data_IF_803828580889
#
_entry.id   IF_803828580889
#
_cell.length_a   1.000
_cell.length_b   1.000
_cell.length_c   1.000
_cell.angle_alpha   90.00
_cell.angle_beta   90.00
_cell.angle_gamma   90.00
#
_symmetry.space_group_name_H-M   'P 1'
#
loop_
_entity.id
_entity.type
_entity.pdbx_description
1 polymer ?
#
# COMPACT_ATOMS: atom_id res chain seq x y z
N UNK A 1 45.29 -29.46 18.63
CA UNK A 1 44.38 -28.84 18.82
C UNK A 1 43.72 -27.72 18.12
N UNK A 2 43.71 -27.18 17.29
CA UNK A 2 42.08 -26.91 16.12
C UNK A 2 41.19 -26.33 17.84
N UNK A 3 40.07 -25.50 17.59
CA UNK A 3 39.26 -24.92 17.62
C UNK A 3 39.87 -23.51 18.66
N UNK A 4 39.85 -22.25 17.34
CA UNK A 4 39.05 -20.64 18.04
C UNK A 4 38.39 -20.60 16.54
N UNK A 5 37.32 -20.97 16.46
CA UNK A 5 36.47 -20.61 15.27
C UNK A 5 35.87 -18.65 15.46
N UNK A 6 36.34 -18.43 14.33
CA UNK A 6 34.92 -18.31 13.48
C UNK A 6 34.24 -17.34 13.96
N UNK A 7 34.70 -15.48 14.20
CA UNK A 7 33.38 -15.18 14.52
C UNK A 7 33.69 -13.92 14.06
N UNK A 8 33.67 -13.87 12.31
CA UNK A 8 34.02 -12.88 11.65
C UNK A 8 33.48 -12.64 10.30
N UNK A 9 32.49 -13.77 9.88
CA UNK A 9 32.23 -14.19 8.63
C UNK A 9 30.94 -14.19 8.16
N UNK A 10 29.84 -13.02 9.23
CA UNK A 10 28.60 -12.95 9.14
C UNK A 10 27.95 -11.58 9.42
N UNK A 11 28.85 -10.81 9.10
CA UNK A 11 28.07 -9.26 9.03
C UNK A 11 28.49 -9.23 7.52
N UNK A 12 28.75 -9.01 6.70
CA UNK A 12 29.05 -9.01 5.26
C UNK A 12 28.26 -10.19 4.15
N UNK A 13 27.20 -9.91 4.06
CA UNK A 13 25.73 -10.36 3.52
C UNK A 13 24.86 -9.48 3.04
N UNK A 14 24.75 -8.20 2.86
CA UNK A 14 23.56 -7.31 2.74
C UNK A 14 23.68 -5.90 1.94
N UNK A 15 25.46 -5.83 1.73
CA UNK A 15 25.59 -4.67 0.81
C UNK A 15 26.19 -4.93 -0.47
N UNK A 16 25.99 -6.44 -1.20
CA UNK A 16 26.27 -6.33 -2.65
C UNK A 16 25.02 -5.72 -3.04
N UNK A 17 24.85 -4.58 -3.14
CA UNK A 17 24.01 -3.27 -3.68
C UNK A 17 24.50 -2.09 -3.98
N UNK A 18 25.84 -1.67 -4.02
CA UNK A 18 26.52 -0.86 -4.33
C UNK A 18 25.91 -0.27 -5.50
N UNK A 19 25.53 1.03 -5.94
CA UNK A 19 25.80 1.58 -7.24
C UNK A 19 24.81 2.54 -7.89
N UNK A 20 23.60 3.62 -6.93
CA UNK A 20 22.73 4.03 -7.73
C UNK A 20 22.32 5.55 -6.79
N UNK A 21 22.75 6.07 -6.99
CA UNK A 21 22.18 7.80 -5.93
C UNK A 21 20.68 7.87 -5.94
N UNK A 22 19.75 7.77 -4.67
CA UNK A 22 19.21 8.28 -4.88
C UNK A 22 17.19 7.90 -5.43
N UNK A 23 17.61 5.90 -5.44
CA UNK A 23 16.46 5.33 -6.06
C UNK A 23 15.67 5.43 -5.06
N UNK A 24 14.51 5.91 -4.73
CA UNK A 24 13.52 5.49 -4.17
C UNK A 24 12.92 3.99 -4.52
N UNK A 25 12.86 3.45 -3.15
CA UNK A 25 12.66 1.71 -3.14
C UNK A 25 11.23 1.58 -4.26
N UNK A 26 11.70 0.88 -5.40
CA UNK A 26 11.11 1.16 -7.06
C UNK A 26 9.75 -0.35 -5.99
N UNK A 27 8.22 0.75 -6.09
CA UNK A 27 7.24 0.00 -5.57
C UNK A 27 7.38 -1.69 -6.55
N UNK A 28 6.72 -2.34 -5.59
CA UNK A 28 6.52 -4.15 -5.97
C UNK A 28 4.99 -3.91 -6.93
N UNK A 29 5.72 -4.54 -7.79
CA UNK A 29 4.09 -4.89 -9.03
C UNK A 29 3.00 -6.57 -8.49
N UNK A 30 2.31 -5.99 -7.77
CA UNK A 30 1.47 -7.22 -7.21
C UNK A 30 0.45 -7.85 -8.64
N UNK A 31 0.10 -7.22 -9.69
CA UNK A 31 -0.28 -7.59 -10.59
C UNK A 31 -2.27 -7.48 -9.68
N UNK A 32 -2.57 -8.92 -10.20
CA UNK A 32 -4.31 -8.74 -9.32
C UNK A 32 -4.04 -9.45 -8.28
N UNK A 33 -2.79 -9.84 -7.69
CA UNK A 33 -2.30 -10.65 -6.17
C UNK A 33 -2.77 -10.17 -5.29
N UNK A 34 -4.08 -9.78 -4.49
CA UNK A 34 -4.19 -9.33 -4.02
C UNK A 34 -3.73 -9.68 -2.68
N UNK A 35 -4.66 -11.08 -2.40
CA UNK A 35 -3.79 -11.69 -0.62
C UNK A 35 -2.19 -11.97 -0.27
N UNK A 36 -1.65 -12.15 -1.64
CA UNK A 36 -0.12 -12.66 -1.45
C UNK A 36 0.69 -11.68 -1.80
N UNK A 37 0.26 -10.53 -1.95
CA UNK A 37 1.29 -9.15 -2.50
C UNK A 37 0.82 -7.92 -1.88
N UNK A 38 -0.37 -7.30 -1.81
CA UNK A 38 -0.99 -6.14 -1.91
C UNK A 38 -1.48 -6.14 -0.36
N UNK A 39 -2.05 -6.95 0.18
CA UNK A 39 -2.54 -6.83 1.49
C UNK A 39 -1.28 -6.97 2.68
N UNK A 40 -0.08 -8.08 2.32
CA UNK A 40 0.77 -7.91 3.14
C UNK A 40 1.93 -6.19 3.10
N UNK A 41 1.62 -5.35 1.79
CA UNK A 41 1.96 -4.32 1.89
C UNK A 41 1.60 -3.10 2.34
N UNK A 42 -0.20 -3.47 2.56
CA UNK A 42 -0.56 -2.77 3.56
C UNK A 42 -0.03 -2.48 4.67
N UNK A 43 -0.52 -3.72 5.21
CA UNK A 43 -0.05 -3.87 6.80
C UNK A 43 0.93 -3.24 6.94
N UNK A 44 2.04 -3.30 6.25
CA UNK A 44 2.99 -3.55 6.24
C UNK A 44 3.65 -1.12 6.04
N UNK A 45 3.53 -1.17 5.03
CA UNK A 45 3.39 0.45 4.20
C UNK A 45 4.39 0.03 3.43
N UNK A 46 4.24 -0.91 2.87
CA UNK A 46 5.70 -1.49 1.81
C UNK A 46 5.13 -1.10 0.46
N UNK A 47 6.17 0.17 -0.01
CA UNK A 47 5.95 0.67 -1.74
C UNK A 47 5.48 -0.40 -2.66
N UNK A 48 4.32 -0.89 -3.00
CA UNK A 48 3.62 -1.94 -3.95
C UNK A 48 2.36 -1.18 -4.97
N UNK A 49 1.97 -2.00 -5.97
CA UNK A 49 1.06 -1.63 -6.56
C UNK A 49 0.58 -2.53 -7.51
N UNK A 50 -0.72 -2.39 -7.08
CA UNK A 50 -1.77 -3.70 -7.89
C UNK A 50 -3.19 -3.32 -8.20
N UNK A 51 -3.80 -4.17 -8.87
CA UNK A 51 -5.55 -4.09 -9.07
C UNK A 51 -6.29 -4.95 -8.20
N UNK A 52 -7.21 -4.77 -7.79
CA UNK A 52 -8.51 -5.14 -7.13
C UNK A 52 -9.76 -5.32 -7.72
N UNK A 53 -9.83 -6.41 -8.26
CA UNK A 53 -11.41 -6.74 -8.95
C UNK A 53 -11.96 -7.55 -8.05
N UNK A 54 -13.27 -7.76 -8.05
CA UNK A 54 -13.84 -8.20 -7.00
C UNK A 54 -15.56 -8.73 -8.06
N UNK A 55 -15.49 -8.45 -9.24
CA UNK A 55 -16.14 -8.77 -10.32
C UNK A 55 -17.68 -7.75 -10.51
N UNK A 56 -17.46 -6.26 -9.35
CA UNK A 56 -18.18 -5.41 -9.87
C UNK A 56 -17.38 -4.30 -9.93
N UNK A 57 -16.08 -3.63 -8.97
CA UNK A 57 -15.23 -3.05 -9.06
C UNK A 57 -14.15 -3.47 -9.17
N UNK A 58 -12.87 -2.92 -10.35
CA UNK A 58 -11.64 -2.74 -10.66
C UNK A 58 -11.23 -1.46 -9.82
N UNK A 59 -10.18 -1.55 -9.15
CA UNK A 59 -9.81 -0.45 -8.84
C UNK A 59 -7.91 -0.62 -8.97
N UNK A 60 -7.13 0.32 -9.17
CA UNK A 60 -6.02 0.32 -9.27
C UNK A 60 -5.26 0.98 -7.68
N UNK A 61 -4.52 0.31 -6.96
CA UNK A 61 -3.69 0.68 -5.90
C UNK A 61 -2.45 0.81 -6.27
N UNK A 62 -2.04 1.78 -4.96
CA UNK A 62 -0.98 2.20 -5.26
C UNK A 62 -0.36 2.30 -3.21
N UNK A 63 0.72 1.53 -2.96
CA UNK A 63 1.40 2.12 -1.49
C UNK A 63 2.44 3.38 -1.66
N UNK A 64 2.64 4.25 -1.61
CA UNK A 64 3.79 4.79 -1.92
C UNK A 64 4.64 5.10 -0.33
N UNK A 65 4.17 4.56 1.00
CA UNK A 65 4.79 4.13 1.87
C UNK A 65 4.74 5.28 2.76
N UNK A 66 5.31 5.01 4.10
CA UNK A 66 5.49 5.86 5.14
C UNK A 66 5.66 7.71 4.74
N UNK A 67 5.03 8.39 5.03
CA UNK A 67 5.43 9.76 5.16
C UNK A 67 5.01 10.23 6.49
N UNK A 68 6.15 10.21 7.74
CA UNK A 68 5.79 10.40 9.17
C UNK A 68 5.79 9.13 9.38
N UNK A 69 4.25 9.30 10.47
CA UNK A 69 3.73 8.21 11.09
C UNK A 69 2.03 7.73 10.13
N UNK A 70 2.50 8.38 9.20
CA UNK A 70 0.86 7.87 8.02
C UNK A 70 1.24 6.93 6.71
N UNK A 71 0.91 5.98 6.60
CA UNK A 71 0.92 5.26 5.38
C UNK A 71 0.33 6.22 4.46
N UNK A 72 1.03 6.32 2.93
CA UNK A 72 0.46 7.00 2.19
C UNK A 72 -0.01 5.87 1.11
N UNK A 73 -0.94 5.90 0.69
CA UNK A 73 -1.75 5.21 -0.76
C UNK A 73 -2.59 5.84 -1.49
N UNK A 74 -2.66 5.21 -3.00
CA UNK A 74 -3.43 5.98 -4.12
C UNK A 74 -4.49 5.28 -4.42
N UNK A 75 -5.61 5.49 -5.13
CA UNK A 75 -6.47 4.68 -5.20
C UNK A 75 -7.41 5.26 -6.59
N UNK A 76 -7.36 4.89 -7.98
CA UNK A 76 -7.74 5.03 -9.11
C UNK A 76 -9.15 3.44 -9.60
N UNK A 77 -10.23 3.95 -9.38
CA UNK A 77 -11.17 3.00 -9.58
C UNK A 77 -11.60 3.17 -11.52
N UNK A 78 -11.25 2.30 -11.87
CA UNK A 78 -10.84 1.90 -13.44
C UNK A 78 -12.70 0.97 -13.94
N UNK A 79 -13.42 0.77 -12.88
CA UNK A 79 -15.18 0.04 -13.25
C UNK A 79 -15.38 0.05 -12.06
N UNK A 80 -16.91 0.22 -12.35
CA UNK A 80 -17.80 0.68 -13.08
C UNK A 80 -17.43 1.87 -14.15
N UNK A 81 -18.40 2.14 -15.01
CA UNK A 81 -18.27 3.32 -15.74
C UNK A 81 -18.29 4.73 -15.41
N UNK A 82 -19.54 5.09 -14.58
CA UNK A 82 -20.06 5.67 -13.50
C UNK A 82 -19.43 5.91 -12.16
N UNK A 83 -18.05 5.19 -11.46
CA UNK A 83 -16.94 6.41 -11.28
C UNK A 83 -15.69 5.81 -11.73
N UNK A 84 -15.72 5.38 -13.44
CA UNK A 84 -14.26 5.25 -13.81
C UNK A 84 -13.50 6.70 -13.63
N UNK A 85 -12.10 6.35 -13.61
CA UNK A 85 -11.28 7.49 -13.18
C UNK A 85 -11.43 8.67 -12.32
N UNK A 86 -12.19 8.31 -11.19
CA UNK A 86 -12.47 8.64 -9.87
C UNK A 86 -11.22 8.48 -9.28
N UNK A 87 -10.44 9.18 -8.02
CA UNK A 87 -9.40 8.62 -7.21
C UNK A 87 -9.88 8.81 -5.65
N UNK A 88 -8.98 8.36 -5.21
CA UNK A 88 -8.84 8.67 -3.59
C UNK A 88 -7.50 8.64 -3.10
N UNK A 89 -6.86 9.34 -2.24
CA UNK A 89 -5.93 9.16 -1.43
C UNK A 89 -5.85 9.37 -0.20
N UNK A 90 -5.08 8.41 0.19
CA UNK A 90 -5.44 8.01 2.09
C UNK A 90 -4.43 8.11 2.34
N UNK A 91 -4.21 8.82 4.12
CA UNK A 91 -3.43 8.59 5.25
C UNK A 91 -4.00 7.98 5.93
N UNK A 92 -3.24 6.96 5.90
CA UNK A 92 -3.49 5.61 7.31
C UNK A 92 -2.44 6.31 8.18
N UNK A 93 -3.19 6.19 9.92
CA UNK A 93 -1.80 6.40 10.93
C UNK A 93 -1.54 5.03 10.93
N UNK A 94 0.25 4.79 11.17
CA UNK A 94 0.65 3.41 11.45
C UNK A 94 -0.17 2.75 12.46
N UNK A 95 -0.94 3.18 13.21
CA UNK A 95 -1.50 2.52 14.46
C UNK A 95 -2.92 1.87 14.35
N UNK A 96 -2.89 2.20 12.83
CA UNK A 96 -4.50 1.49 12.32
C UNK A 96 -4.15 0.59 11.08
N UNK A 97 -3.26 0.39 10.19
CA UNK A 97 -2.56 -0.87 9.59
C UNK A 97 -3.10 -1.94 9.71
N UNK A 98 -3.19 -2.75 11.27
CA UNK A 98 -2.77 -4.13 10.92
C UNK A 98 -5.15 -3.75 11.50
N UNK A 99 -5.81 -3.21 11.37
CA UNK A 99 -7.18 -3.20 11.79
C UNK A 99 -7.74 -2.69 10.11
N UNK A 100 -7.29 -2.20 9.33
CA UNK A 100 -7.48 -1.45 8.06
C UNK A 100 -7.67 -2.50 6.70
N UNK A 101 -7.37 -3.99 7.12
CA UNK A 101 -7.50 -5.18 6.73
C UNK A 101 -9.09 -5.52 5.99
N UNK A 102 -9.80 -4.66 6.68
CA UNK A 102 -11.30 -4.85 5.91
C UNK A 102 -12.20 -3.84 5.82
N UNK A 103 -11.15 -2.76 4.44
CA UNK A 103 -11.77 -1.44 4.01
C UNK A 103 -13.50 -1.62 3.67
N UNK A 104 -14.43 -2.78 4.25
CA UNK A 104 -15.72 -2.40 4.50
C UNK A 104 -16.01 -1.85 4.85
N UNK A 105 -15.78 -1.02 5.79
CA UNK A 105 -16.23 0.51 6.46
C UNK A 105 -15.92 1.35 5.98
N UNK A 106 -16.79 1.69 5.08
CA UNK A 106 -17.17 2.79 4.20
C UNK A 106 -16.23 4.35 5.18
N UNK A 107 -16.82 4.39 5.86
CA UNK A 107 -16.38 5.27 7.30
C UNK A 107 -15.16 5.63 7.30
N UNK A 108 -14.51 4.47 7.38
CA UNK A 108 -12.66 4.57 7.66
C UNK A 108 -11.59 5.62 6.40
N UNK A 109 -12.57 4.96 4.57
CA UNK A 109 -12.22 5.54 3.81
C UNK A 109 -13.00 6.91 3.86
N UNK A 110 -13.75 7.42 4.30
CA UNK A 110 -14.15 8.83 4.97
C UNK A 110 -13.54 9.60 5.46
N UNK A 111 -12.91 8.96 6.68
CA UNK A 111 -11.94 9.52 7.62
C UNK A 111 -10.30 9.56 7.12
N UNK A 112 -9.99 8.70 6.12
CA UNK A 112 -8.91 8.70 6.31
C UNK A 112 -8.09 9.53 4.57
N UNK A 113 -9.47 9.10 3.99
CA UNK A 113 -8.71 9.46 2.57
C UNK A 113 -10.02 10.62 2.02
N UNK A 114 -9.13 10.90 0.46
CA UNK A 114 -9.63 12.26 -0.11
C UNK A 114 -9.65 11.80 -1.44
N UNK A 115 -10.32 12.41 -1.87
CA UNK A 115 -10.57 12.48 -3.70
C UNK A 115 -11.92 12.61 -3.83
N UNK A 116 -12.02 12.60 -5.68
CA UNK A 116 -13.70 12.64 -6.05
C UNK A 116 -14.23 12.01 -5.58
N UNK A 117 -14.35 10.11 -5.22
CA UNK A 117 -14.86 9.46 -4.73
C UNK A 117 -15.48 9.54 -3.71
N UNK A 118 -14.38 10.00 -2.31
CA UNK A 118 -14.86 10.43 -1.22
C UNK A 118 -15.56 12.10 -1.10
N UNK A 119 -15.61 12.50 -2.19
CA UNK A 119 -16.91 13.67 -2.49
C UNK A 119 -17.69 13.37 -2.61
N UNK A 120 -18.04 12.45 -3.85
CA UNK A 120 -19.27 11.70 -3.77
C UNK A 120 -19.87 10.47 -2.65
N UNK A 121 -19.15 9.97 -2.00
CA UNK A 121 -20.04 9.67 -0.66
C UNK A 121 -20.08 10.12 0.37
N UNK A 122 -19.51 12.00 0.52
CA UNK A 122 -20.36 12.73 1.32
C UNK A 122 -21.26 13.25 1.16
N UNK A 123 -21.13 13.30 -0.33
CA UNK A 123 -22.66 14.23 -1.03
C UNK A 123 -24.08 13.31 -1.05
N UNK A 124 -23.27 11.99 -1.40
CA UNK A 124 -24.63 10.48 -0.76
C UNK A 124 -25.10 10.58 0.70
N UNK A 125 -24.27 10.96 1.99
CA UNK A 125 -24.02 11.20 3.30
C UNK A 125 -24.05 9.59 3.61
N UNK A 126 -23.09 8.92 2.78
CA UNK A 126 -22.51 7.63 3.04
C UNK A 126 -21.18 7.82 4.25
N UNK A 127 -20.86 8.90 4.02
CA UNK A 127 -20.15 9.56 5.63
C UNK A 127 -21.31 10.34 6.18
#
# INVERSE_FOLDING_TARGET
>A
MRFLTLVFGVFVLFIAGCSGLGGQPQPKDCGYAYQECLEPAEQTCTPAYGKLDNGEIIMSERILGFEGDDCKMEMQFESPAEIKGLTASCKFPKSTLTAVTDPDDITDLCTYCSGTIIDQFKALKMC
#
